data_IF_006194527224
#
_entry.id   IF_006194527224
#
_cell.length_a   1.000
_cell.length_b   1.000
_cell.length_c   1.000
_cell.angle_alpha   90.00
_cell.angle_beta   90.00
_cell.angle_gamma   90.00
#
_symmetry.space_group_name_H-M   'P 1'
#
loop_
_entity.id
_entity.type
_entity.pdbx_description
1 polymer ?
#
# COMPACT_ATOMS: atom_id res chain seq x y z
N UNK A 1 -2.96 29.96 -7.68
CA UNK A 1 -2.34 29.46 -6.75
C UNK A 1 -3.48 28.89 -5.28
N UNK A 2 -4.35 30.10 -4.85
CA UNK A 2 -5.12 29.90 -4.08
C UNK A 2 -6.40 29.15 -4.85
N UNK A 3 -6.39 29.14 -5.92
CA UNK A 3 -7.74 28.59 -6.68
C UNK A 3 -7.24 27.00 -6.72
N UNK A 4 -6.31 26.31 -6.87
CA UNK A 4 -6.09 25.20 -6.72
C UNK A 4 -6.48 24.71 -5.27
N UNK A 5 -6.15 25.84 -4.01
CA UNK A 5 -6.17 25.02 -2.93
C UNK A 5 -7.96 25.09 -2.56
N UNK A 6 -8.68 25.91 -2.80
CA UNK A 6 -9.67 26.25 -3.13
C UNK A 6 -10.72 25.66 -3.68
N UNK A 7 -10.15 24.55 -4.87
CA UNK A 7 -10.63 23.76 -5.60
C UNK A 7 -10.77 22.22 -4.55
N UNK A 8 -9.70 22.05 -4.50
CA UNK A 8 -9.25 21.01 -3.17
C UNK A 8 -10.23 21.00 -2.41
N UNK A 9 -10.49 22.23 -1.53
CA UNK A 9 -11.43 22.38 -0.74
C UNK A 9 -12.59 21.73 -0.68
N UNK A 10 -13.16 22.44 -2.30
CA UNK A 10 -15.01 22.16 -2.42
C UNK A 10 -14.94 20.73 -2.75
N UNK A 11 -13.83 20.48 -3.50
CA UNK A 11 -13.74 18.65 -3.98
C UNK A 11 -14.14 17.82 -2.43
N UNK A 12 -13.30 18.50 -1.45
CA UNK A 12 -13.38 17.71 -0.03
C UNK A 12 -14.49 17.58 0.62
N UNK A 13 -15.16 19.02 0.79
CA UNK A 13 -16.44 19.06 1.29
C UNK A 13 -17.92 18.17 0.59
N UNK A 14 -17.17 17.94 -0.64
CA UNK A 14 -18.57 17.05 -1.58
C UNK A 14 -18.06 16.02 -1.38
N UNK A 15 -16.58 14.90 -1.11
CA UNK A 15 -16.37 13.85 -0.73
C UNK A 15 -16.74 13.35 0.38
N UNK A 16 -16.62 14.25 1.18
CA UNK A 16 -17.02 14.06 2.71
C UNK A 16 -18.36 14.00 2.90
N UNK A 17 -19.20 15.02 2.48
CA UNK A 17 -21.04 14.99 2.49
C UNK A 17 -21.38 13.41 1.82
N UNK A 18 -20.49 12.77 0.82
CA UNK A 18 -20.69 11.45 0.39
C UNK A 18 -20.29 10.48 1.15
N UNK A 19 -19.35 10.15 1.89
CA UNK A 19 -19.24 9.56 2.31
C UNK A 19 -19.77 9.52 4.39
N UNK A 20 -20.70 10.61 4.33
CA UNK A 20 -21.75 10.77 5.62
C UNK A 20 -22.51 9.75 5.61
N UNK A 21 -22.48 8.52 5.63
CA UNK A 21 -23.58 7.70 6.13
C UNK A 21 -22.78 6.65 7.26
N UNK A 22 -23.14 6.57 7.83
CA UNK A 22 -22.48 5.30 9.43
C UNK A 22 -22.58 4.62 8.41
N UNK A 23 -21.84 3.73 7.95
CA UNK A 23 -21.81 2.33 7.81
C UNK A 23 -22.05 1.19 8.67
N UNK A 24 -22.63 0.50 9.64
CA UNK A 24 -22.07 -0.40 10.57
C UNK A 24 -20.68 -1.33 9.96
N UNK A 25 -20.16 -0.53 11.20
CA UNK A 25 -18.40 -1.08 10.88
C UNK A 25 -18.45 -2.80 10.60
N UNK A 26 -19.62 -3.40 11.08
CA UNK A 26 -19.71 -5.05 11.29
C UNK A 26 -20.23 -5.32 9.87
N UNK A 27 -21.21 -4.28 9.60
CA UNK A 27 -21.32 -4.77 8.15
C UNK A 27 -20.42 -4.72 6.93
N UNK A 28 -19.93 -3.76 6.81
CA UNK A 28 -18.51 -3.83 5.76
C UNK A 28 -17.90 -4.47 6.09
N UNK A 29 -17.36 -4.75 7.23
CA UNK A 29 -16.05 -5.98 6.95
C UNK A 29 -16.76 -7.15 6.70
N UNK A 30 -18.11 -7.60 6.73
CA UNK A 30 -18.95 -8.70 6.18
C UNK A 30 -18.68 -8.50 4.55
N UNK A 31 -19.30 -7.51 4.40
CA UNK A 31 -18.86 -7.02 2.71
C UNK A 31 -17.64 -7.14 2.34
N UNK A 32 -16.48 -6.76 2.99
CA UNK A 32 -15.45 -6.50 2.35
C UNK A 32 -14.99 -8.51 2.39
N UNK A 33 -15.12 -8.83 3.17
CA UNK A 33 -15.13 -10.58 3.11
C UNK A 33 -15.64 -10.95 2.18
N UNK A 34 -16.56 -10.62 1.86
CA UNK A 34 -17.77 -11.74 0.72
C UNK A 34 -16.88 -11.01 -0.45
N UNK A 35 -16.46 -9.94 -1.04
CA UNK A 35 -15.92 -9.26 -2.22
C UNK A 35 -14.47 -10.06 -2.16
N UNK A 36 -13.41 -10.13 -1.20
CA UNK A 36 -12.38 -10.60 -1.28
C UNK A 36 -12.51 -12.02 -1.38
N UNK A 37 -13.75 -13.17 -0.78
CA UNK A 37 -13.69 -14.65 -1.44
C UNK A 37 -14.51 -14.24 -2.73
N UNK A 38 -15.34 -14.03 -3.42
CA UNK A 38 -15.85 -13.80 -4.16
C UNK A 38 -14.69 -13.43 -5.93
N UNK A 39 -13.91 -12.47 -5.40
CA UNK A 39 -12.53 -12.21 -6.16
C UNK A 39 -11.73 -13.51 -6.11
N UNK A 40 -11.27 -14.06 -5.03
CA UNK A 40 -10.13 -15.32 -5.05
C UNK A 40 -10.96 -16.50 -5.49
N UNK A 41 -12.18 -16.90 -5.18
CA UNK A 41 -12.70 -18.17 -5.59
C UNK A 41 -12.09 -18.67 -6.42
N UNK A 42 -11.68 -18.25 -7.68
CA UNK A 42 -11.16 -19.20 -8.90
C UNK A 42 -10.09 -19.68 -8.92
N UNK A 43 -9.24 -18.72 -7.76
CA UNK A 43 -7.61 -19.34 -7.29
C UNK A 43 -7.22 -20.48 -6.71
N UNK A 44 -6.20 -20.88 -6.58
CA UNK A 44 -5.49 -22.17 -5.94
C UNK A 44 -6.10 -22.34 -4.58
N UNK A 45 -5.62 -21.12 -4.04
CA UNK A 45 -6.50 -21.13 -2.63
C UNK A 45 -7.43 -21.22 -1.78
N UNK A 46 -8.41 -20.25 -3.41
CA UNK A 46 -10.07 -20.03 -3.02
C UNK A 46 -10.62 -21.65 -3.80
N UNK A 47 -10.23 -21.88 -4.58
CA UNK A 47 -11.00 -23.49 -4.82
C UNK A 47 -10.38 -24.65 -3.50
N UNK A 48 -9.30 -24.29 -3.49
CA UNK A 48 -9.13 -25.55 -2.08
C UNK A 48 -9.31 -25.77 -1.19
N UNK A 49 -9.90 -23.78 -0.31
CA UNK A 49 -10.80 -23.82 0.72
C UNK A 49 -12.37 -23.82 0.44
N UNK A 50 -12.34 -24.27 -0.92
CA UNK A 50 -14.03 -23.96 -1.73
C UNK A 50 -14.63 -22.60 -1.33
N UNK A 51 -14.13 -21.79 -1.58
CA UNK A 51 -14.96 -19.98 -1.33
C UNK A 51 -15.92 -20.23 -2.02
N UNK A 52 -16.17 -20.91 -2.74
CA UNK A 52 -18.18 -21.09 -3.97
C UNK A 52 -18.78 -20.94 -2.74
N UNK A 53 -18.32 -22.03 -2.49
CA UNK A 53 -19.80 -22.85 -1.25
C UNK A 53 -19.55 -22.02 0.00
N UNK A 54 -18.33 -21.18 0.53
CA UNK A 54 -18.41 -20.44 1.60
C UNK A 54 -19.29 -19.36 1.33
N UNK A 55 -19.27 -18.54 -0.11
CA UNK A 55 -20.25 -17.67 -0.16
C UNK A 55 -21.98 -18.21 -0.27
N UNK A 56 -21.95 -19.17 -0.42
CA UNK A 56 -23.10 -19.22 -0.82
C UNK A 56 -23.83 -19.89 0.84
N UNK A 57 -23.09 -19.89 1.94
CA UNK A 57 -23.91 -19.67 3.34
C UNK A 57 -24.21 -18.91 4.15
N UNK A 58 -25.54 -18.75 4.80
CA UNK A 58 -26.22 -17.40 5.53
C UNK A 58 -25.21 -17.13 6.51
N UNK A 59 -24.31 -18.22 7.11
CA UNK A 59 -23.31 -17.93 8.09
C UNK A 59 -21.71 -18.54 7.10
N UNK A 60 -21.71 -17.39 6.53
CA UNK A 60 -20.58 -16.98 5.56
C UNK A 60 -18.88 -16.86 6.24
N UNK A 61 -19.26 -15.58 7.45
CA UNK A 61 -18.11 -15.83 8.32
C UNK A 61 -17.65 -17.01 9.54
N UNK A 62 -18.65 -17.77 10.11
CA UNK A 62 -18.18 -18.79 10.62
C UNK A 62 -17.80 -20.12 9.60
N UNK A 63 -18.62 -20.24 8.61
CA UNK A 63 -17.68 -21.52 7.88
C UNK A 63 -16.12 -21.00 7.11
N UNK A 64 -16.26 -19.59 6.87
CA UNK A 64 -14.64 -19.02 6.52
C UNK A 64 -13.87 -19.34 7.85
N UNK A 65 -14.16 -19.04 8.66
CA UNK A 65 -13.07 -19.20 9.86
C UNK A 65 -13.46 -21.01 10.45
N UNK A 66 -14.03 -21.59 10.13
CA UNK A 66 -14.01 -22.84 10.43
C UNK A 66 -13.31 -23.94 9.21
N UNK A 67 -13.32 -23.09 7.87
CA UNK A 67 -12.76 -23.89 6.68
C UNK A 67 -11.02 -23.33 6.55
N UNK A 68 -10.56 -22.40 7.45
CA UNK A 68 -9.77 -21.58 6.31
C UNK A 68 -8.66 -21.51 8.17
N UNK A 69 -7.42 -22.13 8.21
CA UNK A 69 -6.52 -21.92 9.12
C UNK A 69 -5.92 -20.71 9.11
N UNK A 70 -5.68 -20.25 10.65
CA UNK A 70 -4.83 -19.19 10.27
C UNK A 70 -3.75 -19.77 9.40
N UNK A 71 -2.70 -18.82 9.21
CA UNK A 71 -1.54 -18.88 8.63
C UNK A 71 0.00 -18.19 9.06
N UNK A 72 1.08 -18.53 9.70
CA UNK A 72 2.28 -18.10 9.77
C UNK A 72 2.84 -17.76 8.56
N UNK A 73 4.21 -16.41 7.98
CA UNK A 73 4.55 -16.59 7.21
C UNK A 73 4.84 -17.56 6.31
N UNK A 74 5.86 -18.94 6.74
CA UNK A 74 6.21 -20.16 6.07
C UNK A 74 5.63 -21.01 6.02
N UNK A 75 3.92 -21.19 6.42
CA UNK A 75 3.44 -22.03 6.39
C UNK A 75 2.58 -21.22 4.70
N UNK A 76 2.11 -20.28 4.93
CA UNK A 76 1.84 -19.74 4.33
C UNK A 76 2.39 -19.88 2.36
N UNK A 77 4.15 -19.07 2.44
CA UNK A 77 5.14 -19.68 1.85
C UNK A 77 5.37 -20.87 1.16
N UNK A 78 5.19 -21.75 1.89
CA UNK A 78 5.51 -22.97 1.64
C UNK A 78 4.46 -23.50 0.59
N UNK A 79 3.05 -23.42 1.47
CA UNK A 79 1.80 -23.82 0.51
C UNK A 79 1.65 -23.07 -1.06
N UNK A 80 1.99 -22.08 -0.72
CA UNK A 80 1.34 -20.90 -2.03
C UNK A 80 2.15 -19.66 -2.26
N UNK A 81 2.49 -18.80 -1.51
CA UNK A 81 3.23 -17.58 -2.12
C UNK A 81 4.91 -18.25 -2.89
N UNK A 82 5.48 -19.51 -2.28
CA UNK A 82 6.63 -19.68 -3.97
C UNK A 82 5.79 -20.38 -4.79
N UNK A 83 4.59 -20.49 -4.80
CA UNK A 83 4.13 -20.87 -6.27
C UNK A 83 4.13 -19.52 -7.12
N UNK A 84 3.58 -18.24 -6.17
CA UNK A 84 3.65 -16.97 -6.85
C UNK A 84 4.94 -16.37 -7.49
N UNK A 85 5.98 -16.53 -6.27
CA UNK A 85 7.21 -16.61 -7.06
C UNK A 85 7.75 -17.06 -7.56
N UNK A 86 7.54 -18.20 -8.45
CA UNK A 86 7.82 -19.01 -9.33
C UNK A 86 7.22 -18.52 -10.89
N UNK A 87 6.45 -17.69 -10.55
CA UNK A 87 5.60 -16.88 -11.66
C UNK A 87 4.11 -17.76 -11.85
N UNK A 88 3.41 -18.93 -11.15
CA UNK A 88 2.63 -18.99 -11.51
C UNK A 88 1.44 -18.41 -10.60
N UNK A 89 0.20 -18.04 -12.01
CA UNK A 89 -0.95 -17.05 -11.70
C UNK A 89 -1.98 -17.35 -11.16
N UNK A 90 -2.92 -17.07 -10.40
CA UNK A 90 -4.09 -17.20 -9.52
C UNK A 90 -3.98 -18.07 -8.31
N UNK A 91 -2.64 -17.64 -7.55
CA UNK A 91 -2.39 -19.00 -6.73
C UNK A 91 -3.58 -18.40 -5.33
N UNK A 92 -3.06 -17.03 -5.01
CA UNK A 92 -3.52 -16.71 -3.49
C UNK A 92 -4.38 -15.68 -3.72
N UNK A 93 -4.53 -14.55 -4.92
CA UNK A 93 -5.03 -14.02 -5.39
C UNK A 93 -4.88 -14.36 -7.40
N UNK A 94 -5.79 -13.30 -7.73
CA UNK A 94 -5.92 -13.13 -9.42
C UNK A 94 -4.78 -12.74 -9.81
N UNK A 95 -4.44 -13.12 -11.24
CA UNK A 95 -3.80 -12.68 -11.97
C UNK A 95 -2.37 -13.01 -11.51
N UNK A 96 -1.34 -12.63 -12.42
CA UNK A 96 -0.05 -12.70 -11.95
C UNK A 96 0.72 -11.64 -10.85
N UNK A 97 1.10 -12.31 -9.93
CA UNK A 97 1.88 -11.58 -9.41
C UNK A 97 3.42 -10.72 -9.89
N UNK A 98 3.80 -9.45 -9.61
CA UNK A 98 5.01 -9.07 -10.57
C UNK A 98 6.48 -8.43 -9.18
N UNK A 99 5.50 -8.10 -8.48
CA UNK A 99 5.85 -7.12 -7.40
C UNK A 99 6.04 -7.99 -5.77
N UNK A 100 7.11 -8.50 -5.43
CA UNK A 100 7.36 -8.96 -3.68
C UNK A 100 7.52 -8.01 -2.91
N UNK A 101 7.38 -7.71 -2.23
CA UNK A 101 7.89 -6.62 -0.89
C UNK A 101 8.96 -7.27 -0.07
N UNK A 102 9.82 -7.25 0.20
CA UNK A 102 10.72 -7.77 1.33
C UNK A 102 10.79 -7.10 2.46
N UNK A 103 10.19 -8.02 3.45
CA UNK A 103 10.12 -7.92 4.72
C UNK A 103 11.56 -8.51 5.71
N UNK A 104 11.81 -7.86 6.30
CA UNK A 104 13.48 -8.22 7.21
C UNK A 104 13.00 -9.41 7.69
N UNK A 105 12.16 -9.63 8.45
CA UNK A 105 11.60 -10.50 9.60
C UNK A 105 12.55 -9.97 10.74
N UNK A 106 12.29 -10.86 12.08
CA UNK A 106 12.75 -10.40 13.41
C UNK A 106 14.24 -11.15 13.35
N UNK A 107 14.81 -12.08 12.49
CA UNK A 107 16.23 -12.68 12.69
C UNK A 107 16.52 -13.16 11.16
N UNK A 108 17.57 -12.71 10.63
CA UNK A 108 18.56 -12.67 9.65
C UNK A 108 18.69 -13.78 8.93
N UNK A 109 17.06 -14.65 8.72
CA UNK A 109 16.50 -15.54 8.08
C UNK A 109 16.60 -14.56 5.87
N UNK A 110 16.83 -15.35 5.03
CA UNK A 110 16.59 -15.03 3.77
C UNK A 110 14.80 -14.22 3.49
N UNK A 111 15.15 -13.05 3.50
CA UNK A 111 14.14 -11.77 3.35
C UNK A 111 12.84 -12.39 3.41
N UNK A 112 11.44 -11.87 3.57
CA UNK A 112 10.24 -12.47 3.34
C UNK A 112 9.60 -11.86 2.18
N UNK A 113 9.59 -12.78 1.28
CA UNK A 113 8.81 -12.30 0.15
C UNK A 113 6.86 -12.24 0.16
N UNK A 114 6.50 -11.01 0.35
CA UNK A 114 5.19 -10.87 0.12
C UNK A 114 4.72 -10.10 -0.78
N UNK A 115 3.83 -11.52 -1.82
CA UNK A 115 3.05 -10.21 -2.74
C UNK A 115 3.01 -8.93 -2.77
N UNK A 116 2.58 -8.08 -3.55
CA UNK A 116 2.12 -7.12 -3.80
C UNK A 116 1.70 -7.15 -5.24
N UNK A 117 0.11 -6.96 -4.46
CA UNK A 117 -1.13 -7.06 -5.78
C UNK A 117 -1.25 -5.58 -6.46
N UNK A 118 -1.74 -5.12 -7.90
CA UNK A 118 -2.55 -4.22 -8.21
C UNK A 118 -3.60 -3.68 -7.20
N UNK A 119 -4.19 -4.40 -7.07
CA UNK A 119 -5.40 -3.75 -5.90
C UNK A 119 -4.86 -3.79 -4.31
N UNK A 120 -3.91 -4.03 -4.22
CA UNK A 120 -3.66 -3.86 -2.56
C UNK A 120 -2.41 -2.25 -3.14
N UNK A 121 -1.72 -2.09 -4.07
CA UNK A 121 -1.32 -1.02 -4.40
C UNK A 121 -2.45 0.49 -4.61
N UNK A 122 -3.52 0.00 -5.08
CA UNK A 122 -4.71 0.86 -5.90
C UNK A 122 -5.26 0.85 -4.29
N UNK A 123 -5.18 0.18 -3.12
CA UNK A 123 -6.04 0.00 -2.15
C UNK A 123 -4.94 1.01 -1.10
N UNK A 124 -3.72 1.10 -1.02
CA UNK A 124 -3.03 2.24 -0.44
C UNK A 124 -2.70 3.25 -1.29
N UNK A 125 -3.01 3.50 -2.57
CA UNK A 125 -3.13 4.96 -2.87
C UNK A 125 -4.66 5.46 -2.43
N UNK A 126 -5.45 5.02 -2.69
CA UNK A 126 -6.78 5.31 -2.01
C UNK A 126 -6.84 5.58 -0.50
N UNK A 127 -6.14 5.26 0.22
CA UNK A 127 -5.95 4.99 1.86
C UNK A 127 -4.67 6.26 1.92
N UNK A 128 -4.01 6.79 1.57
CA UNK A 128 -3.46 7.83 1.45
C UNK A 128 -3.89 9.17 0.66
N UNK A 129 -4.78 9.13 -0.18
CA UNK A 129 -5.49 10.50 -0.67
C UNK A 129 -6.75 10.45 0.54
N UNK A 130 -7.26 9.10 1.03
CA UNK A 130 -7.90 9.95 2.34
C UNK A 130 -7.50 10.65 3.46
N UNK A 131 -6.48 10.01 3.80
CA UNK A 131 -5.54 11.11 4.92
C UNK A 131 -5.28 12.25 4.31
N UNK A 132 -4.60 12.19 3.51
CA UNK A 132 -4.28 13.59 3.08
C UNK A 132 -6.10 14.44 3.06
N UNK A 133 -6.82 13.98 2.50
CA UNK A 133 -7.72 14.50 2.26
C UNK A 133 -8.80 14.74 4.05
N UNK A 134 -8.43 14.03 4.36
CA UNK A 134 -8.86 14.16 5.76
C UNK A 134 -8.17 15.19 7.00
N UNK A 135 -7.08 15.78 6.46
CA UNK A 135 -6.05 16.88 6.43
C UNK A 135 -7.28 18.41 6.49
N UNK A 136 -8.03 18.69 5.94
CA UNK A 136 -8.93 19.76 5.54
C UNK A 136 -10.26 19.51 7.36
N UNK A 137 -10.25 19.07 7.67
CA UNK A 137 -11.29 18.56 8.73
C UNK A 137 -10.47 18.82 10.02
N UNK A 138 -9.35 19.72 9.69
CA UNK A 138 -7.93 19.82 10.95
C UNK A 138 -8.07 21.55 10.54
N UNK A 139 -7.87 22.29 11.70
CA UNK A 139 -7.23 23.65 11.32
C UNK A 139 -5.62 23.47 10.65
N UNK A 140 -5.71 23.67 9.66
CA UNK A 140 -4.61 23.60 9.03
C UNK A 140 -4.89 24.77 7.85
N UNK A 141 -3.45 25.75 7.86
CA UNK A 141 -3.55 26.19 6.92
C UNK A 141 -3.73 26.38 5.24
N UNK A 142 -4.46 26.63 4.66
CA UNK A 142 -4.53 26.46 2.99
C UNK A 142 -2.89 26.36 2.06
N UNK A 143 -2.24 27.24 2.66
CA UNK A 143 -1.24 27.44 2.02
C UNK A 143 0.10 26.41 2.11
N UNK A 144 -0.20 25.28 3.24
CA UNK A 144 0.32 23.89 3.76
C UNK A 144 0.19 23.06 2.47
N UNK A 145 -0.92 22.87 1.80
CA UNK A 145 -1.58 22.37 0.39
C UNK A 145 -0.38 22.75 -0.67
N UNK A 146 0.10 24.14 -0.81
CA UNK A 146 1.30 24.40 -1.45
C UNK A 146 2.28 23.95 -1.48
N UNK A 147 2.89 23.22 -0.59
CA UNK A 147 3.85 22.94 -0.01
C UNK A 147 4.68 21.87 -0.51
N UNK A 148 6.00 21.11 -0.39
CA UNK A 148 6.54 20.07 -0.92
C UNK A 148 6.47 19.01 0.47
N UNK A 149 6.14 17.95 0.18
CA UNK A 149 6.35 16.50 0.73
C UNK A 149 7.28 15.62 0.99
N UNK A 150 8.35 16.11 2.18
CA UNK A 150 9.65 14.95 1.93
C UNK A 150 8.95 13.92 2.58
N UNK A 151 8.89 12.79 1.63
CA UNK A 151 8.51 11.26 1.67
C UNK A 151 10.17 10.72 1.60
N UNK A 152 10.02 10.15 3.38
CA UNK A 152 11.09 9.37 3.80
C UNK A 152 10.69 7.77 3.58
N UNK A 153 11.52 7.00 3.39
CA UNK A 153 10.84 5.32 2.87
C UNK A 153 11.88 4.64 2.22
N UNK A 154 11.90 3.35 1.94
CA UNK A 154 13.00 2.20 1.47
C UNK A 154 13.50 2.93 0.15
N UNK A 155 14.22 2.58 -0.71
CA UNK A 155 15.09 2.08 -2.00
C UNK A 155 13.48 2.21 -3.20
N UNK A 156 13.79 3.07 -3.93
CA UNK A 156 12.60 2.74 -5.14
C UNK A 156 13.21 1.95 -6.21
N UNK A 157 14.76 2.24 -5.90
CA UNK A 157 15.32 1.07 -6.72
C UNK A 157 14.85 -0.56 -6.45
N UNK A 158 13.95 -0.82 -7.64
CA UNK A 158 13.73 -2.97 -7.52
C UNK A 158 14.70 -3.31 -7.92
N UNK A 159 15.26 -4.78 -7.23
CA UNK A 159 15.76 -5.59 -7.48
C UNK A 159 14.77 -6.53 -8.79
N UNK A 160 15.58 -7.07 -10.06
CA UNK A 160 14.89 -7.77 -11.09
C UNK A 160 15.61 -9.05 -11.08
N UNK A 161 14.72 -10.03 -10.19
CA UNK A 161 14.92 -12.06 -9.75
C UNK A 161 14.25 -12.45 -10.71
N UNK A 162 14.66 -13.26 -12.20
CA UNK A 162 14.10 -13.87 -13.16
C UNK A 162 12.67 -13.20 -14.03
N UNK A 163 11.07 -13.34 -13.59
CA UNK A 163 10.58 -12.88 -13.88
C UNK A 163 9.82 -11.89 -12.97
N UNK A 164 10.17 -11.38 -11.73
CA UNK A 164 9.32 -10.53 -10.96
C UNK A 164 10.34 -9.75 -10.55
N UNK A 165 10.11 -8.62 -9.69
CA UNK A 165 10.94 -7.79 -9.18
C UNK A 165 10.58 -7.73 -7.35
N UNK A 166 11.51 -7.31 -6.84
CA UNK A 166 11.02 -6.99 -5.42
C UNK A 166 12.22 -5.92 -4.66
N UNK A 167 12.04 -5.50 -3.19
CA UNK A 167 12.69 -4.22 -2.69
C UNK A 167 11.35 -4.03 -1.47
N UNK A 168 11.92 -3.09 -1.53
CA UNK A 168 10.54 -2.37 -0.17
C UNK A 168 9.80 -2.13 -0.80
N UNK A 169 8.12 -2.32 0.14
CA UNK A 169 7.28 -1.92 -0.74
C UNK A 169 7.00 -0.66 -0.50
N UNK A 170 7.72 0.49 -0.11
CA UNK A 170 7.60 1.93 -0.17
C UNK A 170 8.28 2.28 -1.40
N UNK A 171 9.16 1.21 -1.54
CA UNK A 171 10.54 1.56 -2.93
C UNK A 171 8.95 1.12 -4.03
N UNK A 172 8.43 0.28 -4.18
CA UNK A 172 7.82 -0.37 -4.91
C UNK A 172 6.45 0.68 -5.33
N UNK A 173 5.80 0.77 -4.49
CA UNK A 173 4.60 2.09 -4.28
C UNK A 173 5.54 3.75 -5.13
N UNK A 174 6.58 4.00 -4.93
CA UNK A 174 7.24 5.45 -5.13
C UNK A 174 7.29 5.38 -6.31
N UNK A 175 7.52 4.24 -7.69
CA UNK A 175 7.07 4.38 -9.04
C UNK A 175 5.74 4.80 -9.36
N UNK A 176 4.84 4.64 -8.49
CA UNK A 176 2.99 4.98 -8.49
C UNK A 176 2.74 5.69 -7.99
N UNK A 177 3.41 6.98 -7.75
CA UNK A 177 2.99 8.46 -7.65
C UNK A 177 2.67 8.84 -8.66
N UNK A 178 1.64 9.52 -8.76
CA UNK A 178 0.96 10.18 -9.76
C UNK A 178 1.62 11.48 -10.23
N UNK A 179 1.73 11.66 -11.77
CA UNK A 179 2.65 12.06 -12.47
C UNK A 179 2.68 14.03 -11.73
N UNK A 180 1.06 14.26 -11.15
CA UNK A 180 1.12 15.64 -11.23
C UNK A 180 1.25 16.19 -9.16
N UNK A 181 1.54 14.51 -8.71
CA UNK A 181 2.30 15.49 -7.43
C UNK A 181 3.87 14.87 -7.02
N UNK A 182 4.50 14.32 -8.76
CA UNK A 182 5.89 14.67 -9.07
C UNK A 182 6.77 16.13 -8.14
N UNK A 183 6.23 17.14 -8.59
CA UNK A 183 6.52 18.79 -8.29
C UNK A 183 6.55 19.01 -6.58
N UNK A 184 5.73 17.69 -6.10
CA UNK A 184 5.86 18.41 -5.02
C UNK A 184 6.29 16.88 -4.13
N UNK A 185 6.89 16.34 -4.25
CA UNK A 185 7.68 14.97 -4.16
C UNK A 185 9.31 15.48 -3.89
N UNK A 186 9.55 15.18 -3.02
CA UNK A 186 11.17 15.54 -2.16
C UNK A 186 11.33 14.27 -1.27
N UNK A 187 12.28 13.86 -1.68
CA UNK A 187 13.88 14.35 -2.38
C UNK A 187 13.90 14.32 -3.58
N UNK A 188 13.07 13.91 -4.67
CA UNK A 188 12.73 13.79 -5.85
C UNK A 188 13.23 11.74 -6.48
N UNK A 189 13.12 11.80 -7.23
CA UNK A 189 13.44 10.34 -7.89
C UNK A 189 14.71 9.86 -8.27
N UNK A 190 15.75 10.33 -8.07
CA UNK A 190 17.30 10.74 -8.35
C UNK A 190 17.85 10.04 -6.78
N UNK A 191 17.14 10.79 -5.88
CA UNK A 191 17.74 10.71 -4.72
C UNK A 191 17.34 9.64 -3.88
N UNK A 192 15.80 9.52 -3.66
CA UNK A 192 15.23 8.46 -3.84
C UNK A 192 15.62 6.61 -4.44
N UNK A 193 15.80 6.87 -5.45
CA UNK A 193 16.69 5.64 -5.57
C UNK A 193 17.74 5.56 -5.11
N UNK A 194 18.78 6.04 -4.29
CA UNK A 194 19.91 5.82 -3.62
C UNK A 194 19.77 4.58 -2.71
N UNK A 195 20.43 3.34 -2.84
CA UNK A 195 19.90 2.28 -1.95
C UNK A 195 20.70 2.20 -0.68
N UNK A 196 21.72 2.50 -0.58
CA UNK A 196 22.79 2.86 0.63
C UNK A 196 21.91 4.28 1.44
N UNK A 197 21.54 3.74 2.40
CA UNK A 197 20.37 4.37 3.69
C UNK A 197 20.82 6.08 4.27
N UNK A 198 22.70 5.51 4.34
CA UNK A 198 23.37 6.82 4.75
C UNK A 198 23.43 7.96 3.92
N UNK A 199 23.82 7.34 2.78
CA UNK A 199 24.64 8.21 1.50
C UNK A 199 23.08 9.17 1.19
N UNK A 200 21.97 8.33 1.22
CA UNK A 200 20.52 8.82 0.68
C UNK A 200 20.25 10.40 1.81
N UNK A 201 20.48 9.61 3.15
CA UNK A 201 19.48 10.85 4.29
C UNK A 201 20.53 11.97 3.88
N UNK A 202 22.10 11.26 3.84
CA UNK A 202 23.11 12.57 4.27
C UNK A 202 23.05 13.58 2.52
N UNK A 203 22.19 13.19 1.40
CA UNK A 203 22.12 13.76 0.56
C UNK A 203 20.81 14.80 0.68
N UNK A 204 19.75 14.35 1.15
CA UNK A 204 18.23 15.03 1.79
C UNK A 204 18.65 15.70 2.83
N UNK A 205 19.70 15.56 4.06
CA UNK A 205 19.97 16.49 4.99
C UNK A 205 20.67 18.34 4.36
N UNK A 206 21.54 17.72 3.27
CA UNK A 206 22.34 18.50 2.72
C UNK A 206 21.10 19.52 2.00
N UNK A 207 20.28 18.88 1.13
CA UNK A 207 19.33 19.55 0.26
C UNK A 207 18.21 20.05 0.70
N UNK A 208 17.88 19.57 2.19
CA UNK A 208 16.28 20.17 2.79
C UNK A 208 16.19 21.46 3.15
N UNK A 209 17.24 22.50 3.31
CA UNK A 209 17.17 23.73 3.26
C UNK A 209 16.97 24.20 1.89
N UNK A 210 16.81 24.04 1.07
CA UNK A 210 16.40 24.50 -0.24
C UNK A 210 14.79 24.56 -0.54
N UNK A 211 14.29 23.31 0.40
CA UNK A 211 12.98 22.98 0.26
C UNK A 211 11.86 23.46 1.09
N UNK A 212 10.82 24.05 0.66
CA UNK A 212 9.78 24.25 1.22
C UNK A 212 8.99 23.07 1.46
N UNK A 213 9.46 22.89 2.95
CA UNK A 213 8.52 21.39 3.16
C UNK A 213 7.33 21.26 3.84
N UNK A 214 5.93 20.92 3.34
CA UNK A 214 4.54 21.52 4.33
C UNK A 214 4.65 19.80 5.22
N UNK A 215 5.21 19.22 4.77
CA UNK A 215 4.53 17.20 5.01
C UNK A 215 5.74 16.68 5.15
N UNK A 216 6.16 15.71 6.19
CA UNK A 216 6.67 14.52 6.47
C UNK A 216 5.81 13.45 6.12
N UNK A 217 6.11 12.41 5.52
CA UNK A 217 5.50 11.43 5.04
C UNK A 217 6.49 9.98 5.01
N UNK A 218 6.01 9.04 5.92
CA UNK A 218 7.54 8.30 6.50
C UNK A 218 6.62 7.11 7.76
N UNK A 219 7.18 6.16 8.08
CA UNK A 219 6.66 5.29 8.59
C UNK A 219 7.38 6.21 10.01
N UNK A 220 6.64 6.04 11.33
CA UNK A 220 7.45 6.75 12.51
C UNK A 220 8.98 6.02 12.65
N UNK A 221 9.72 5.04 12.60
CA UNK A 221 10.86 5.00 12.35
C UNK A 221 12.11 5.66 11.66
N UNK A 222 11.50 5.59 10.20
CA UNK A 222 12.76 6.84 9.44
C UNK A 222 12.61 7.83 9.86
N UNK A 223 11.33 8.77 10.81
CA UNK A 223 11.40 10.07 10.71
C UNK A 223 12.13 10.25 12.35
N UNK A 224 12.27 9.60 13.19
CA UNK A 224 12.70 9.27 14.58
C UNK A 224 14.04 9.57 14.62
N UNK A 225 14.88 9.33 13.54
CA UNK A 225 16.90 8.91 13.21
C UNK A 225 17.11 10.18 12.99
#
# INVERSE_FOLDING_TARGET
MALLGNLIKRFLDVGEYLEQRPADPVQMQRQTLQRLLARAQHTSFGQYYDFRDILKSPRMVDVFRSKVPLFDYDTMYERWWNMSLNGVENVSWQGRVQYFALSSGTSGAPSKHIPVTEEMTRAMQRGAMKMFFALANFEVSPELFTKSMLMLGGSSELEQQGGYFQGDLSGINANKVPFWLRPYYKPGAEIAAINNWEKRINKIARLAPEWDIGFLVGIPSWLQL
#
